data_IF_899781351198
#
_entry.id   IF_899781351198
#
_cell.length_a   1.000
_cell.length_b   1.000
_cell.length_c   1.000
_cell.angle_alpha   90.00
_cell.angle_beta   90.00
_cell.angle_gamma   90.00
#
_symmetry.space_group_name_H-M   'P 1'
#
loop_
_entity.id
_entity.type
_entity.pdbx_description
1 polymer ?
#
# COMPACT_ATOMS: atom_id res chain seq x y z
N UNK A 1 -0.98 23.65 -13.11
CA UNK A 1 -0.69 21.59 -13.42
C UNK A 1 -1.47 21.33 -12.31
N UNK A 2 -2.37 21.10 -11.95
CA UNK A 2 -2.69 20.30 -10.93
C UNK A 2 -2.49 18.84 -11.04
N UNK A 3 -1.59 18.06 -10.05
CA UNK A 3 -1.27 16.79 -10.54
C UNK A 3 -2.51 15.92 -9.66
N UNK A 4 -3.16 15.49 -10.41
CA UNK A 4 -4.09 14.28 -10.01
C UNK A 4 -3.36 13.15 -9.46
N UNK A 5 -3.07 13.81 -7.96
CA UNK A 5 -2.59 12.13 -7.49
C UNK A 5 -3.58 11.67 -6.54
N UNK A 6 -3.28 10.54 -6.69
CA UNK A 6 -4.25 9.75 -5.88
C UNK A 6 -3.74 9.80 -4.39
N UNK A 7 -5.23 9.89 -3.80
CA UNK A 7 -4.92 10.34 -1.99
C UNK A 7 -4.15 8.78 -1.86
N UNK A 8 -3.18 9.29 0.07
CA UNK A 8 -2.35 8.50 0.03
C UNK A 8 -3.24 7.44 0.03
N UNK A 9 -3.58 7.31 1.03
CA UNK A 9 -4.46 6.13 1.69
C UNK A 9 -4.86 5.12 0.43
N UNK A 10 -5.82 5.88 -1.25
CA UNK A 10 -6.26 4.97 -2.31
C UNK A 10 -4.64 4.66 -2.87
N UNK A 11 -3.34 5.45 -2.77
CA UNK A 11 -2.65 4.82 -3.29
C UNK A 11 -2.06 3.25 -2.72
N UNK A 12 -1.98 3.51 -1.19
CA UNK A 12 -1.90 2.43 -0.51
C UNK A 12 -2.35 0.97 -0.51
N UNK A 13 -3.65 1.45 -0.79
CA UNK A 13 -4.84 0.52 -1.28
C UNK A 13 -4.45 -0.23 -2.39
N UNK A 14 -4.36 0.27 -3.20
CA UNK A 14 -3.49 0.19 -5.16
C UNK A 14 -2.31 -0.84 -4.41
N UNK A 15 -1.78 -0.07 -3.94
CA UNK A 15 0.16 -1.08 -3.87
C UNK A 15 -0.62 -2.68 -2.88
N UNK A 16 -1.27 -2.59 -1.88
CA UNK A 16 -1.47 -3.54 -1.21
C UNK A 16 -1.99 -4.91 -2.15
N UNK A 17 -3.26 -4.21 -3.18
CA UNK A 17 -3.71 -5.20 -4.03
C UNK A 17 -2.36 -5.75 -5.17
N UNK A 18 -1.50 -5.23 -5.31
CA UNK A 18 -0.61 -5.80 -6.08
C UNK A 18 -0.44 -6.87 -5.65
N UNK A 19 0.44 -7.06 -4.64
CA UNK A 19 0.86 -8.70 -3.67
C UNK A 19 2.29 -8.48 -3.69
N UNK A 20 2.88 -7.16 -4.46
CA UNK A 20 3.95 -6.97 -4.54
C UNK A 20 4.45 -7.04 -3.09
N UNK A 21 4.08 -6.77 -2.18
CA UNK A 21 4.46 -5.70 -1.09
C UNK A 21 3.64 -6.85 0.44
N UNK A 22 4.60 -6.69 1.24
CA UNK A 22 4.06 -7.63 2.66
C UNK A 22 3.57 -7.07 3.52
N UNK A 23 4.16 -5.53 3.37
CA UNK A 23 3.35 -4.75 5.01
C UNK A 23 3.24 -3.36 4.72
N UNK A 24 2.59 -2.73 5.73
CA UNK A 24 1.93 -1.51 5.08
C UNK A 24 3.79 -0.78 5.22
N UNK A 25 4.98 -1.05 5.79
CA UNK A 25 5.95 -0.19 5.95
C UNK A 25 6.43 -0.20 4.76
N UNK A 26 6.40 -1.30 3.77
CA UNK A 26 6.71 -1.51 1.89
C UNK A 26 6.54 -0.64 1.37
N UNK A 27 5.09 -0.78 1.86
CA UNK A 27 4.22 0.15 0.93
C UNK A 27 4.19 1.74 1.23
N UNK A 28 4.61 2.21 2.36
CA UNK A 28 4.84 3.56 3.04
C UNK A 28 6.47 3.73 2.49
N UNK A 29 7.23 3.37 1.76
CA UNK A 29 8.56 3.00 1.28
C UNK A 29 8.47 3.18 -0.04
N UNK A 30 7.42 2.50 -0.68
CA UNK A 30 6.68 2.33 -1.55
C UNK A 30 6.40 3.89 -2.24
N UNK A 31 5.31 4.26 -1.46
CA UNK A 31 5.08 5.76 -1.55
C UNK A 31 5.88 6.44 -1.53
N UNK A 32 6.92 6.67 -0.71
CA UNK A 32 7.85 7.48 -0.58
C UNK A 32 8.89 8.08 -1.77
N UNK A 33 9.40 6.47 -2.46
CA UNK A 33 9.72 6.55 -3.48
C UNK A 33 8.39 6.98 -5.02
N UNK A 34 7.18 7.35 -4.52
CA UNK A 34 6.46 7.47 -5.77
C UNK A 34 6.59 9.25 -5.79
N UNK A 35 6.80 9.72 -4.34
CA UNK A 35 7.17 11.44 -4.24
C UNK A 35 6.30 11.22 -3.41
N UNK A 36 5.43 10.69 -2.46
CA UNK A 36 4.38 10.98 -1.16
C UNK A 36 4.97 11.34 0.18
N UNK A 37 4.72 12.48 0.65
CA UNK A 37 5.46 13.22 1.37
C UNK A 37 5.17 12.25 2.66
N UNK A 38 6.10 12.93 3.95
CA UNK A 38 5.95 11.81 5.37
C UNK A 38 4.49 12.10 5.84
N UNK A 39 3.95 13.23 5.56
CA UNK A 39 2.72 13.93 6.58
C UNK A 39 1.54 12.78 5.95
N UNK A 40 1.96 12.32 4.12
CA UNK A 40 0.73 11.97 3.53
C UNK A 40 1.42 10.03 3.79
N UNK A 41 2.24 9.84 4.35
CA UNK A 41 2.67 8.54 4.40
C UNK A 41 2.29 7.91 6.55
N UNK A 42 2.64 9.25 7.01
CA UNK A 42 2.14 9.13 8.11
C UNK A 42 0.33 9.04 8.44
N UNK A 43 -0.18 9.73 7.46
CA UNK A 43 -1.77 9.45 7.49
C UNK A 43 -2.16 7.85 7.42
N UNK A 44 -1.31 7.07 6.98
CA UNK A 44 -1.96 5.43 6.78
C UNK A 44 -1.07 4.64 8.22
N UNK A 45 -0.80 5.62 9.43
CA UNK A 45 -0.53 5.34 10.58
C UNK A 45 -1.54 5.32 11.74
N UNK A 46 -2.45 3.91 11.04
CA UNK A 46 -3.50 3.67 12.20
C UNK A 46 -3.18 1.66 12.02
N UNK A 47 -3.74 1.85 13.41
CA UNK A 47 -3.95 0.11 14.15
C UNK A 47 -4.33 -0.35 13.07
N UNK A 48 -6.13 0.34 13.05
CA UNK A 48 -6.74 -0.21 11.92
C UNK A 48 -6.65 -0.74 10.44
N UNK A 49 -5.88 0.76 9.91
CA UNK A 49 -5.77 0.64 8.60
C UNK A 49 -4.61 -0.47 8.25
N UNK A 50 -3.43 -0.74 9.69
CA UNK A 50 -1.96 -1.21 9.02
C UNK A 50 -2.43 -2.72 9.09
N UNK A 51 -4.00 -2.54 10.02
CA UNK A 51 -4.57 -4.63 9.93
C UNK A 51 -5.02 -4.38 8.61
N UNK A 52 -5.88 -3.50 8.10
CA UNK A 52 -6.41 -3.69 6.50
C UNK A 52 -5.13 -4.14 5.59
N UNK A 53 -4.12 -3.01 5.48
CA UNK A 53 -3.07 -3.44 4.41
C UNK A 53 -2.47 -4.56 4.41
N UNK A 54 -2.24 -5.05 5.58
CA UNK A 54 -1.50 -6.10 5.52
C UNK A 54 -2.26 -7.36 5.99
N UNK A 55 -3.45 -7.22 5.70
CA UNK A 55 -4.63 -8.04 5.61
C UNK A 55 -4.53 -8.41 4.04
N UNK A 56 -4.81 -7.24 3.40
CA UNK A 56 -4.79 -7.18 1.73
C UNK A 56 -3.74 -7.52 0.76
N UNK A 57 -2.46 -7.29 2.07
CA UNK A 57 -1.23 -7.50 1.40
C UNK A 57 -1.22 -9.57 1.24
N UNK A 58 -1.16 -9.85 2.29
CA UNK A 58 -1.22 -11.42 2.55
C UNK A 58 -2.12 -11.99 1.52
N UNK A 59 -3.79 -11.78 1.23
CA UNK A 59 -4.63 -12.27 0.24
C UNK A 59 -3.74 -12.35 -1.17
N UNK A 60 -3.14 -10.89 -1.34
CA UNK A 60 -2.72 -10.64 -2.91
C UNK A 60 -1.66 -11.70 -2.76
N UNK A 61 -1.00 -11.75 -1.92
CA UNK A 61 0.25 -12.88 -1.91
C UNK A 61 -0.03 -14.33 -2.40
N UNK A 62 -1.15 -14.49 -1.63
CA UNK A 62 -1.86 -15.75 -1.89
C UNK A 62 -2.32 -16.07 -3.07
N UNK A 63 -3.14 -15.27 -3.52
CA UNK A 63 -3.43 -14.91 -5.26
C UNK A 63 -2.35 -14.87 -5.93
N UNK A 64 -1.43 -13.87 -5.97
CA UNK A 64 -0.27 -14.14 -7.18
C UNK A 64 0.38 -15.60 -6.92
N UNK A 65 0.78 -16.43 -5.94
CA UNK A 65 1.09 -17.11 -5.78
C UNK A 65 0.54 -18.87 -6.38
N UNK A 66 -0.86 -18.53 -6.29
CA UNK A 66 -1.95 -19.34 -6.89
C UNK A 66 -2.20 -19.16 -8.65
N UNK A 67 -1.73 -18.12 -8.82
CA UNK A 67 -1.70 -17.87 -10.14
C UNK A 67 -0.31 -18.23 -11.00
N UNK A 68 0.63 -18.48 -10.58
CA UNK A 68 2.23 -18.99 -10.77
C UNK A 68 2.12 -20.46 -10.70
N UNK A 69 1.35 -21.05 -10.50
CA UNK A 69 1.54 -22.48 -9.98
C UNK A 69 0.36 -23.49 -10.82
#
# INVERSE_FOLDING_TARGET
MTQFRLHPVERAFELAKTGIYRSRSEISRAMEKDGYTMADVNQLEGTSLTRQLNGLCREAQSRLTKTAA
#
